data_IF_201846138029
#
_entry.id   IF_201846138029
#
_cell.length_a   1.000
_cell.length_b   1.000
_cell.length_c   1.000
_cell.angle_alpha   90.00
_cell.angle_beta   90.00
_cell.angle_gamma   90.00
#
_symmetry.space_group_name_H-M   'P 1'
#
loop_
_entity.id
_entity.type
_entity.pdbx_description
1 polymer ?
#
# COMPACT_ATOMS: atom_id res chain seq x y z
N UNK A 1 -24.85 4.45 10.89
CA UNK A 1 -25.46 5.41 9.46
C UNK A 1 -25.03 6.45 9.77
N UNK A 2 -25.15 7.23 11.20
CA UNK A 2 -24.58 8.51 11.31
C UNK A 2 -23.65 8.92 12.32
N UNK A 3 -22.53 9.64 11.82
CA UNK A 3 -21.28 9.39 12.84
C UNK A 3 -21.91 10.04 14.32
N UNK A 4 -21.32 10.07 15.12
CA UNK A 4 -20.89 10.85 16.62
C UNK A 4 -20.67 12.66 15.65
N UNK A 5 -20.90 13.48 17.05
CA UNK A 5 -20.52 14.62 16.96
C UNK A 5 -18.98 14.92 16.97
N UNK A 6 -18.88 16.22 15.97
CA UNK A 6 -16.75 16.20 16.37
C UNK A 6 -16.86 17.78 15.37
N UNK A 7 -16.29 18.49 16.09
CA UNK A 7 -15.62 19.37 15.31
C UNK A 7 -14.86 19.42 14.34
N UNK A 8 -14.45 19.97 13.47
CA UNK A 8 -13.85 20.47 12.55
C UNK A 8 -12.65 21.13 12.33
N UNK A 9 -11.61 21.00 11.65
CA UNK A 9 -10.33 21.92 11.83
C UNK A 9 -9.76 21.72 10.63
N UNK A 10 -9.72 23.14 9.58
CA UNK A 10 -9.35 23.64 8.80
C UNK A 10 -7.93 24.00 9.07
N UNK A 11 -6.78 23.86 8.95
CA UNK A 11 -5.59 24.72 9.28
C UNK A 11 -5.20 24.90 8.27
N UNK A 12 -3.82 26.00 7.93
CA UNK A 12 -3.59 27.07 7.04
C UNK A 12 -2.45 25.87 5.97
N UNK A 13 -1.83 25.42 7.10
CA UNK A 13 -0.66 24.72 6.46
C UNK A 13 -0.16 23.54 6.83
N UNK A 14 0.70 22.52 7.00
CA UNK A 14 1.12 21.76 7.86
C UNK A 14 1.47 22.09 9.02
N UNK A 15 2.04 22.41 10.00
CA UNK A 15 2.96 23.28 10.57
C UNK A 15 1.60 23.14 11.70
N UNK A 16 0.50 24.08 11.43
CA UNK A 16 -0.76 24.13 12.38
C UNK A 16 -1.79 22.55 12.17
N UNK A 17 -1.71 22.32 11.40
CA UNK A 17 -2.00 20.65 10.99
C UNK A 17 -1.06 20.07 12.50
N UNK A 18 -0.08 19.60 12.50
CA UNK A 18 0.91 18.89 13.54
C UNK A 18 0.40 19.59 14.66
N UNK A 19 0.62 20.81 15.45
CA UNK A 19 0.64 21.64 16.38
C UNK A 19 -0.49 21.46 16.82
N UNK A 20 -1.62 21.58 16.36
CA UNK A 20 -3.66 20.90 16.14
C UNK A 20 -3.53 19.00 16.77
N UNK A 21 -2.87 18.26 16.23
CA UNK A 21 -2.67 16.78 16.60
C UNK A 21 -1.89 16.59 17.45
N UNK A 22 -0.90 17.40 18.06
CA UNK A 22 -0.02 17.43 19.27
C UNK A 22 -0.84 17.77 19.96
N UNK A 23 -1.59 18.73 20.50
CA UNK A 23 -2.33 19.46 21.40
C UNK A 23 -3.95 18.37 21.67
N UNK A 24 -4.36 17.47 20.80
CA UNK A 24 -4.96 17.03 20.88
C UNK A 24 -5.31 15.21 20.25
N UNK A 25 -4.32 14.61 21.78
CA UNK A 25 -4.73 13.15 21.63
C UNK A 25 -5.79 12.43 21.04
N UNK A 26 -7.03 13.36 20.80
CA UNK A 26 -8.12 12.40 20.12
C UNK A 26 -8.68 12.75 18.75
N UNK A 27 -8.01 14.11 18.37
CA UNK A 27 -8.25 14.45 16.93
C UNK A 27 -7.27 13.39 15.75
N UNK A 28 -8.14 13.38 14.43
CA UNK A 28 -7.85 12.31 13.85
C UNK A 28 -7.57 13.32 12.38
N UNK A 29 -6.51 13.21 11.67
CA UNK A 29 -6.11 13.74 10.36
C UNK A 29 -7.67 13.09 9.25
N UNK A 30 -8.12 14.41 8.41
CA UNK A 30 -9.02 13.72 7.22
C UNK A 30 -8.34 14.05 5.93
N UNK A 31 -7.80 12.90 5.58
CA UNK A 31 -7.45 13.05 4.23
C UNK A 31 -8.56 12.14 3.09
N UNK A 32 -8.69 11.68 2.38
CA UNK A 32 -9.74 11.11 1.57
C UNK A 32 -10.90 10.77 2.25
N UNK A 33 -11.22 10.30 3.38
CA UNK A 33 -12.35 9.84 4.11
C UNK A 33 -12.96 8.56 3.65
N UNK A 34 -12.51 8.06 2.86
CA UNK A 34 -13.33 6.75 2.28
C UNK A 34 -12.95 5.14 3.08
N UNK A 35 -11.99 5.50 4.58
CA UNK A 35 -11.93 4.39 5.43
C UNK A 35 -12.49 5.12 6.92
N UNK A 36 -12.06 6.24 7.06
CA UNK A 36 -12.42 7.09 8.37
C UNK A 36 -13.50 7.48 8.42
N UNK A 37 -14.65 7.31 7.50
CA UNK A 37 -15.67 7.93 7.27
C UNK A 37 -16.84 6.86 7.61
N UNK A 38 -16.39 5.68 6.77
CA UNK A 38 -17.45 4.58 7.02
C UNK A 38 -17.14 3.75 8.46
N UNK A 39 -15.96 4.46 9.31
CA UNK A 39 -15.86 3.88 10.52
C UNK A 39 -16.28 4.66 11.81
N UNK A 40 -16.46 6.15 11.45
CA UNK A 40 -17.71 7.26 12.15
C UNK A 40 -18.77 6.76 12.14
N UNK A 41 -19.40 6.63 10.61
CA UNK A 41 -20.81 6.19 10.64
C UNK A 41 -21.47 4.75 11.59
N UNK A 42 -20.34 3.52 11.25
CA UNK A 42 -20.57 2.46 12.12
C UNK A 42 -20.09 2.87 13.87
N UNK A 43 -19.61 3.98 14.21
CA UNK A 43 -19.07 4.39 15.40
C UNK A 43 -18.04 3.41 16.19
N UNK A 44 -16.85 3.08 15.20
CA UNK A 44 -16.13 2.19 15.55
C UNK A 44 -15.23 3.49 16.26
N UNK A 45 -15.17 4.47 15.39
CA UNK A 45 -14.21 5.66 15.71
C UNK A 45 -15.27 6.55 16.73
N UNK A 46 -14.79 7.75 17.60
CA UNK A 46 -15.46 8.47 17.97
C UNK A 46 -14.16 9.97 18.55
N UNK A 47 -13.77 10.74 17.46
CA UNK A 47 -12.63 11.57 17.73
C UNK A 47 -13.69 12.94 18.08
N UNK A 48 -12.97 13.47 19.03
CA UNK A 48 -13.61 15.37 19.39
C UNK A 48 -13.39 15.86 17.94
N UNK A 49 -11.90 15.74 17.03
CA UNK A 49 -12.41 16.89 16.05
C UNK A 49 -11.20 15.84 14.96
N UNK A 50 -11.63 16.43 13.62
CA UNK A 50 -11.01 15.92 12.50
C UNK A 50 -10.90 17.44 11.83
N UNK A 51 -9.43 17.24 11.19
CA UNK A 51 -8.39 17.87 10.88
C UNK A 51 -8.49 17.36 9.64
N UNK A 52 -8.99 18.69 8.22
CA UNK A 52 -8.63 18.48 6.98
C UNK A 52 -7.66 18.76 6.23
N UNK A 53 -6.18 17.76 6.19
CA UNK A 53 -5.73 17.99 5.79
C UNK A 53 -5.36 18.00 4.18
N UNK A 54 -6.51 17.63 3.00
CA UNK A 54 -6.63 17.43 1.89
C UNK A 54 -6.32 18.80 1.54
N UNK A 55 -6.76 19.79 1.81
CA UNK A 55 -6.47 21.09 1.07
C UNK A 55 -4.94 21.93 1.16
N UNK A 56 -4.04 20.99 2.03
CA UNK A 56 -2.32 21.77 1.96
C UNK A 56 -1.50 21.11 1.13
N UNK A 57 -1.46 22.31 0.14
CA UNK A 57 -1.37 22.15 -1.68
C UNK A 57 0.71 21.23 -1.11
N UNK A 58 1.44 21.51 -0.63
CA UNK A 58 2.54 20.88 0.10
C UNK A 58 2.05 19.45 0.19
N UNK A 59 1.30 19.11 0.23
CA UNK A 59 0.84 17.23 0.55
C UNK A 59 0.49 16.65 -0.32
N UNK A 60 0.33 17.56 -1.44
CA UNK A 60 -0.21 17.16 -2.95
C UNK A 60 0.55 17.43 -4.01
N UNK A 61 1.63 16.48 -4.20
CA UNK A 61 2.65 16.09 -5.37
C UNK A 61 3.38 15.13 -5.97
N UNK A 62 3.33 14.81 -6.93
CA UNK A 62 3.95 13.71 -7.36
C UNK A 62 5.26 14.13 -8.00
N UNK A 63 6.96 14.19 -7.48
CA UNK A 63 8.21 13.95 -8.23
C UNK A 63 9.05 13.51 -8.57
N UNK A 64 9.71 13.53 -9.60
CA UNK A 64 10.88 12.42 -9.99
C UNK A 64 12.00 13.54 -9.51
N UNK A 65 13.22 12.74 -8.57
CA UNK A 65 14.27 13.06 -8.18
C UNK A 65 15.05 12.23 -8.26
N UNK A 66 15.75 12.24 -9.55
CA UNK A 66 16.96 11.63 -9.59
C UNK A 66 16.70 9.71 -10.25
N UNK A 67 16.56 9.21 -9.45
CA UNK A 67 16.25 7.47 -9.37
C UNK A 67 15.02 7.44 -8.59
N UNK A 68 14.23 8.33 -7.64
CA UNK A 68 13.34 7.92 -6.68
C UNK A 68 12.27 8.78 -7.46
N UNK A 69 10.81 8.51 -6.92
CA UNK A 69 9.99 9.26 -6.93
C UNK A 69 9.17 9.58 -5.39
N UNK A 70 8.66 10.92 -5.53
CA UNK A 70 8.17 11.58 -4.52
C UNK A 70 7.09 11.82 -4.31
N UNK A 71 5.85 11.45 -3.72
CA UNK A 71 4.61 11.66 -3.73
C UNK A 71 3.79 11.78 -2.05
N UNK A 72 3.44 13.06 -2.46
CA UNK A 72 2.77 13.05 -1.25
C UNK A 72 1.24 12.50 -0.79
N UNK A 73 0.98 12.51 0.42
CA UNK A 73 0.34 11.70 1.20
C UNK A 73 -1.43 11.60 0.95
N UNK A 74 -1.41 13.39 0.32
CA UNK A 74 -2.53 13.05 -0.14
C UNK A 74 -3.39 13.36 -1.65
N UNK A 75 -2.19 12.27 -2.22
CA UNK A 75 -2.54 12.04 -3.50
C UNK A 75 -3.49 10.94 -3.85
N UNK A 76 -4.48 10.98 -4.82
CA UNK A 76 -5.38 10.12 -4.80
C UNK A 76 -5.23 9.08 -5.37
N UNK A 77 -5.61 8.21 -5.64
CA UNK A 77 -5.37 6.82 -6.15
C UNK A 77 -6.08 7.46 -7.62
N UNK A 78 -6.75 7.74 -8.02
CA UNK A 78 -6.63 8.25 -9.44
C UNK A 78 -5.62 8.89 -9.88
N UNK A 79 -5.24 10.07 -9.24
CA UNK A 79 -3.79 10.58 -9.71
C UNK A 79 -2.53 9.56 -9.96
N UNK A 80 -2.34 8.33 -8.85
CA UNK A 80 -1.13 7.46 -8.79
C UNK A 80 -1.33 7.13 -10.56
N UNK A 81 -2.71 6.38 -10.32
CA UNK A 81 -3.01 5.58 -11.62
C UNK A 81 -2.52 6.02 -12.87
N UNK A 82 -2.82 7.37 -13.01
CA UNK A 82 -2.22 8.44 -14.18
C UNK A 82 -0.62 8.88 -14.21
N UNK A 83 -0.36 8.64 -13.26
CA UNK A 83 1.34 9.42 -13.14
C UNK A 83 2.29 8.56 -13.94
N UNK A 84 2.10 6.89 -14.02
CA UNK A 84 2.78 6.55 -15.03
C UNK A 84 4.14 5.86 -14.32
N UNK A 85 3.61 5.41 -12.74
CA UNK A 85 4.89 4.76 -11.93
C UNK A 85 4.27 3.03 -12.22
N UNK A 86 5.26 2.73 -12.67
CA UNK A 86 4.66 1.42 -13.35
C UNK A 86 3.55 0.50 -12.37
N UNK A 87 4.54 -0.38 -11.58
CA UNK A 87 3.78 -0.89 -10.52
C UNK A 87 2.66 -0.27 -9.41
N UNK A 88 2.94 0.77 -9.15
CA UNK A 88 2.16 1.40 -8.57
C UNK A 88 1.19 2.03 -9.14
N UNK A 89 0.79 2.24 -10.09
CA UNK A 89 -0.35 3.12 -10.97
C UNK A 89 -0.81 1.90 -11.47
N UNK A 90 -0.20 0.83 -11.70
CA UNK A 90 -1.03 -0.34 -11.73
C UNK A 90 -1.83 -1.31 -10.59
N UNK A 91 -1.07 -0.95 -9.67
CA UNK A 91 -1.75 -1.59 -8.34
C UNK A 91 -3.29 -0.77 -8.09
N UNK A 92 -3.07 1.10 -8.21
CA UNK A 92 -3.99 2.21 -7.31
C UNK A 92 -5.07 1.77 -8.95
N UNK A 93 -4.86 1.29 -10.15
CA UNK A 93 -5.71 0.81 -10.73
C UNK A 93 -6.95 -0.04 -10.29
N UNK A 94 -6.60 -0.95 -9.17
CA UNK A 94 -7.26 -1.90 -8.79
C UNK A 94 -8.19 -1.75 -7.77
N UNK A 95 -7.44 -0.37 -7.41
CA UNK A 95 -8.30 -0.27 -5.41
C UNK A 95 -9.40 0.28 -6.14
N UNK A 96 -10.61 -0.41 -5.32
CA UNK A 96 -11.96 -0.11 -5.42
C UNK A 96 -12.74 0.41 -6.76
N UNK A 97 -13.47 1.76 -6.28
CA UNK A 97 -14.16 1.82 -8.25
C UNK A 97 -13.65 3.33 -8.39
N UNK A 98 -14.25 3.90 -9.27
CA UNK A 98 -13.76 4.99 -9.49
C UNK A 98 -13.96 6.58 -8.57
N UNK A 99 -15.21 6.15 -7.56
CA UNK A 99 -15.36 7.22 -6.92
C UNK A 99 -15.14 7.22 -5.88
N UNK A 100 -14.22 5.94 -4.98
CA UNK A 100 -13.47 5.83 -4.44
C UNK A 100 -11.95 5.98 -4.44
N UNK A 101 -11.93 5.85 -5.68
CA UNK A 101 -9.99 6.20 -6.54
C UNK A 101 -9.81 7.51 -6.47
N UNK A 102 -11.08 8.39 -6.71
CA UNK A 102 -11.13 10.15 -6.89
C UNK A 102 -10.92 10.57 -5.44
N UNK A 103 -11.06 10.08 -4.69
CA UNK A 103 -11.06 10.95 -2.96
C UNK A 103 -10.49 9.78 -2.26
N UNK A 104 -9.84 8.43 -1.98
CA UNK A 104 -9.26 7.92 -1.50
C UNK A 104 -7.55 8.30 -1.40
N UNK A 105 -6.65 8.28 -0.46
CA UNK A 105 -5.53 8.91 -0.62
C UNK A 105 -3.91 7.82 -0.43
N UNK A 106 -3.04 8.09 -1.02
CA UNK A 106 -1.73 7.07 -0.93
C UNK A 106 -1.47 6.89 0.72
N UNK A 107 -1.11 8.27 1.01
CA UNK A 107 -1.04 8.35 2.34
C UNK A 107 -1.86 7.97 3.29
N UNK A 108 -3.70 7.95 3.11
CA UNK A 108 -4.72 7.82 3.85
C UNK A 108 -4.58 5.94 3.75
N UNK A 109 -4.36 5.50 2.99
CA UNK A 109 -4.43 3.64 2.98
C UNK A 109 -3.12 3.54 3.74
N UNK A 110 -1.80 3.73 3.72
CA UNK A 110 -0.98 3.32 4.64
C UNK A 110 -0.98 3.71 6.07
N UNK A 111 -1.91 4.97 6.18
CA UNK A 111 -2.11 5.12 7.32
C UNK A 111 -2.65 4.35 8.46
N UNK A 112 -4.24 3.76 7.41
CA UNK A 112 -5.08 2.61 7.75
C UNK A 112 -4.61 1.25 7.88
N UNK A 113 -3.80 0.90 6.95
CA UNK A 113 -3.39 -0.24 7.44
C UNK A 113 -3.82 -1.66 7.24
N UNK A 114 -5.19 -1.15 6.58
CA UNK A 114 -6.13 -2.63 6.35
C UNK A 114 -5.00 -3.91 5.64
N UNK A 115 -5.55 -4.82 6.34
CA UNK A 115 -4.24 -6.20 6.14
C UNK A 115 -4.83 -6.57 4.36
N UNK A 116 -5.95 -6.07 4.03
CA UNK A 116 -6.01 -6.52 2.42
C UNK A 116 -6.22 -5.21 1.11
N UNK A 117 -5.67 -4.27 1.76
CA UNK A 117 -5.13 -3.02 1.30
C UNK A 117 -4.11 -3.51 -0.26
N UNK A 118 -4.41 -2.89 -1.30
CA UNK A 118 -3.62 -3.39 -2.40
C UNK A 118 -2.07 -2.18 -2.32
N UNK A 119 -2.34 -1.15 -1.79
CA UNK A 119 -0.74 -0.48 -1.87
C UNK A 119 0.69 -1.49 -1.09
N UNK A 120 0.32 -2.10 0.20
CA UNK A 120 1.18 -2.47 0.86
C UNK A 120 1.95 -3.34 0.07
N UNK A 121 1.13 -4.49 -0.67
CA UNK A 121 2.27 -5.30 -1.89
C UNK A 121 2.83 -4.65 -2.27
N UNK A 122 2.17 -3.35 -3.50
CA UNK A 122 3.38 -2.91 -4.17
C UNK A 122 4.47 -2.28 -3.52
N UNK A 123 4.45 -0.92 -2.77
CA UNK A 123 5.13 -0.79 -1.74
C UNK A 123 6.43 -1.59 -1.03
N UNK A 124 5.89 -2.62 -0.34
CA UNK A 124 7.01 -3.44 0.07
C UNK A 124 7.76 -4.32 -1.12
N UNK A 125 7.08 -4.63 -2.21
CA UNK A 125 8.08 -4.80 -3.13
C UNK A 125 9.16 -3.54 -3.89
N UNK A 126 8.41 -2.39 -3.50
CA UNK A 126 9.66 -1.27 -4.35
C UNK A 126 10.46 -0.90 -3.07
N UNK A 127 10.73 -1.69 -1.94
CA UNK A 127 11.42 -1.05 -0.65
C UNK A 127 10.86 0.55 -0.56
N UNK A 128 10.04 0.58 -0.56
CA UNK A 128 9.27 1.91 -0.24
C UNK A 128 9.63 2.61 1.27
N UNK A 129 10.09 4.09 1.73
CA UNK A 129 10.26 4.56 2.82
C UNK A 129 9.10 5.48 2.71
N UNK A 130 9.13 6.01 4.14
CA UNK A 130 7.54 6.89 4.47
C UNK A 130 8.47 8.21 5.30
N UNK A 131 8.14 9.05 4.95
CA UNK A 131 8.98 9.97 5.66
C UNK A 131 7.43 10.52 6.77
N UNK A 132 7.85 11.21 7.78
CA UNK A 132 6.80 10.62 8.87
C UNK A 132 7.43 12.30 9.44
N UNK A 133 6.60 13.17 10.02
CA UNK A 133 6.63 14.80 10.32
C UNK A 133 5.54 14.82 11.51
N UNK A 134 6.50 15.57 12.57
CA UNK A 134 5.69 16.10 13.95
C UNK A 134 6.25 17.68 14.16
N UNK A 135 5.97 18.12 14.59
CA UNK A 135 6.04 19.69 15.76
C UNK A 135 7.49 19.64 15.74
N UNK A 136 8.40 18.12 16.36
CA UNK A 136 9.73 18.18 16.49
C UNK A 136 10.88 17.71 15.78
N UNK A 137 10.14 17.28 14.40
CA UNK A 137 11.14 17.51 12.97
C UNK A 137 10.13 16.01 12.33
N UNK A 138 11.11 15.79 11.34
CA UNK A 138 11.13 14.36 10.67
C UNK A 138 11.74 13.41 10.57
N UNK A 139 11.36 12.22 10.49
CA UNK A 139 12.25 11.25 10.37
C UNK A 139 12.00 10.51 8.96
N UNK A 140 12.33 9.54 8.28
CA UNK A 140 12.17 8.58 7.52
C UNK A 140 12.94 6.95 7.69
N UNK A 141 11.83 6.09 7.41
CA UNK A 141 12.21 4.71 7.71
C UNK A 141 11.39 3.72 6.75
N UNK A 142 11.76 2.42 6.71
CA UNK A 142 11.32 1.71 5.27
C UNK A 142 9.85 1.37 5.64
N UNK A 143 8.70 1.29 4.46
CA UNK A 143 7.53 0.69 4.85
C UNK A 143 7.42 -0.36 5.78
N UNK A 144 8.20 -1.39 5.71
CA UNK A 144 8.20 -2.70 6.37
C UNK A 144 8.13 -2.24 7.77
N UNK A 145 9.25 -1.02 8.17
CA UNK A 145 9.16 -0.74 9.31
C UNK A 145 7.80 -0.17 9.70
N UNK A 146 6.94 0.72 9.21
CA UNK A 146 6.02 1.33 9.46
C UNK A 146 5.16 0.42 9.36
N UNK A 147 4.64 -0.58 8.63
CA UNK A 147 3.67 -0.96 9.33
C UNK A 147 3.87 -2.48 10.33
N UNK A 148 3.38 -2.19 11.02
CA UNK A 148 3.80 -3.10 12.19
C UNK A 148 2.72 -3.87 12.71
N UNK A 149 1.43 -3.30 12.42
CA UNK A 149 0.34 -4.70 13.11
C UNK A 149 -0.82 -4.12 11.68
N UNK A 150 -1.72 -5.01 11.67
CA UNK A 150 -2.91 -4.58 10.96
C UNK A 150 -3.32 -3.73 11.68
N UNK A 151 -4.10 -2.60 10.61
CA UNK A 151 -4.69 -0.97 11.62
C UNK A 151 -3.64 -0.05 11.86
N UNK A 152 -2.46 -0.72 12.36
CA UNK A 152 -1.14 -0.47 13.46
C UNK A 152 0.23 0.42 12.76
N UNK A 153 0.03 1.37 12.54
CA UNK A 153 1.31 2.15 11.78
C UNK A 153 2.15 2.55 12.80
N UNK A 154 3.25 2.85 12.28
CA UNK A 154 4.28 2.96 12.90
C UNK A 154 3.90 4.91 12.98
N UNK A 155 2.96 5.38 13.80
CA UNK A 155 2.53 6.57 14.08
C UNK A 155 2.57 7.48 15.42
N UNK A 156 3.19 8.08 15.69
CA UNK A 156 2.90 8.57 17.46
C UNK A 156 1.53 9.68 16.66
N UNK A 157 1.05 9.89 18.31
CA UNK A 157 0.20 11.04 18.37
C UNK A 157 0.76 12.45 18.19
N UNK A 158 0.05 13.58 17.18
CA UNK A 158 0.70 14.46 16.25
C UNK A 158 1.48 14.08 15.40
N UNK A 159 1.59 12.74 14.87
CA UNK A 159 2.54 12.64 13.37
C UNK A 159 1.58 12.19 12.56
N UNK A 160 2.26 12.81 10.78
CA UNK A 160 1.50 12.46 9.80
C UNK A 160 2.61 12.16 8.85
N UNK A 161 2.08 10.71 7.81
CA UNK A 161 2.84 10.53 7.37
C UNK A 161 3.29 11.89 6.17
N UNK A 162 4.35 12.35 6.25
CA UNK A 162 4.23 13.75 4.77
C UNK A 162 4.69 13.41 3.60
N UNK A 163 5.39 12.06 2.96
CA UNK A 163 5.88 12.01 1.94
C UNK A 163 6.05 10.37 1.61
N UNK A 164 5.87 9.52 0.53
CA UNK A 164 6.26 8.24 0.26
C UNK A 164 7.58 8.24 -0.96
N UNK A 165 8.01 8.11 -0.57
CA UNK A 165 8.93 7.57 -1.44
C UNK A 165 9.32 5.98 -2.21
N UNK A 166 9.25 6.29 -3.48
CA UNK A 166 9.59 4.95 -3.90
C UNK A 166 10.48 4.57 -5.46
N UNK A 167 11.34 3.87 -5.61
CA UNK A 167 12.43 3.71 -6.56
C UNK A 167 11.62 3.80 -8.12
N UNK A 168 12.08 4.29 -9.22
CA UNK A 168 11.44 4.37 -10.13
C UNK A 168 11.23 2.91 -10.85
N UNK A 169 12.21 2.17 -10.64
CA UNK A 169 12.52 0.44 -10.60
C UNK A 169 12.72 0.66 -12.47
N UNK A 170 13.59 1.47 -13.30
CA UNK A 170 14.06 1.53 -14.74
C UNK A 170 14.28 0.46 -15.31
N UNK A 171 13.56 0.02 -16.30
CA UNK A 171 13.68 -1.60 -16.59
C UNK A 171 13.49 -2.27 -16.28
N UNK A 172 12.10 -2.65 -15.34
CA UNK A 172 11.73 -3.36 -14.54
C UNK A 172 10.51 -3.99 -15.35
N UNK A 173 10.19 -5.33 -15.16
CA UNK A 173 8.91 -5.77 -15.92
C UNK A 173 8.18 -5.92 -14.45
N UNK A 174 6.75 -5.50 -14.28
CA UNK A 174 6.01 -5.73 -13.59
C UNK A 174 4.45 -5.87 -13.54
N UNK A 175 3.77 -6.59 -12.74
CA UNK A 175 2.67 -6.96 -12.54
C UNK A 175 2.06 -6.97 -11.09
N UNK A 176 0.36 -6.68 -10.70
CA UNK A 176 -0.06 -6.45 -9.37
C UNK A 176 -1.36 -7.48 -10.22
N UNK A 177 -1.59 -8.45 -9.50
CA UNK A 177 -2.61 -9.78 -9.56
C UNK A 177 -3.05 -9.36 -8.59
N UNK A 178 -4.91 -9.10 -8.44
CA UNK A 178 -5.74 -9.16 -7.26
C UNK A 178 -6.83 -10.02 -7.61
N UNK A 179 -6.71 -11.40 -6.74
CA UNK A 179 -8.06 -12.16 -6.58
C UNK A 179 -9.12 -11.41 -5.65
N UNK A 180 -10.57 -11.06 -6.50
CA UNK A 180 -11.23 -10.48 -5.71
C UNK A 180 -12.81 -10.96 -6.10
N UNK A 181 -13.65 -10.92 -5.21
CA UNK A 181 -14.61 -11.69 -5.48
C UNK A 181 -15.72 -11.36 -6.63
N UNK A 182 -15.75 -9.69 -6.90
CA UNK A 182 -16.53 -8.72 -7.67
C UNK A 182 -15.69 -7.67 -8.04
N UNK A 183 -15.81 -6.76 -9.12
CA UNK A 183 -14.59 -4.96 -8.84
C UNK A 183 -15.11 -4.72 -8.10
N UNK A 184 -13.94 -3.90 -7.43
CA UNK A 184 -13.90 -2.59 -6.67
C UNK A 184 -13.76 -3.65 -4.60
N UNK A 185 -14.31 -4.76 -4.56
CA UNK A 185 -14.19 -5.76 -3.70
C UNK A 185 -12.62 -5.40 -3.29
N UNK A 186 -12.03 -5.87 -1.65
CA UNK A 186 -10.20 -5.79 -1.23
C UNK A 186 -10.21 -7.17 -1.64
N UNK A 187 -8.80 -7.36 -1.64
CA UNK A 187 -8.22 -8.38 -2.14
C UNK A 187 -8.12 -9.81 -1.58
N UNK A 188 -8.73 -10.89 -1.82
CA UNK A 188 -8.54 -12.28 -1.23
C UNK A 188 -7.06 -12.24 -0.98
N UNK A 189 -6.52 -12.39 -2.26
CA UNK A 189 -4.82 -12.81 -2.75
C UNK A 189 -4.50 -11.03 -3.23
N UNK A 190 -3.56 -10.30 -3.04
CA UNK A 190 -2.75 -9.65 -3.65
C UNK A 190 -1.46 -10.11 -3.84
N UNK A 191 -0.94 -10.00 -5.46
CA UNK A 191 0.66 -10.17 -4.94
C UNK A 191 1.24 -8.90 -6.11
N UNK A 192 2.11 -8.04 -5.70
CA UNK A 192 2.89 -7.29 -6.55
C UNK A 192 4.42 -7.94 -7.38
N UNK A 193 4.73 -8.07 -7.89
CA UNK A 193 5.95 -7.72 -8.82
C UNK A 193 6.79 -7.38 -9.01
N UNK A 194 8.01 -7.31 -9.46
CA UNK A 194 8.79 -6.46 -10.20
C UNK A 194 9.94 -7.03 -10.60
N UNK A 195 10.56 -7.38 -11.45
CA UNK A 195 11.39 -8.31 -12.09
C UNK A 195 12.17 -7.75 -13.25
N UNK A 196 13.66 -7.28 -12.70
CA UNK A 196 14.69 -6.70 -13.70
C UNK A 196 15.21 -8.23 -14.48
N UNK A 197 15.31 -8.34 -15.97
CA UNK A 197 15.64 -9.47 -16.85
C UNK A 197 16.28 -8.76 -17.63
N UNK A 198 17.22 -9.95 -17.85
CA UNK A 198 18.81 -9.87 -18.82
C UNK A 198 18.27 -10.99 -19.18
N UNK A 199 18.00 -10.94 -21.00
CA UNK A 199 18.02 -12.87 -21.55
C UNK A 199 16.85 -12.86 -21.14
N UNK A 200 17.49 -14.22 -21.24
CA UNK A 200 16.50 -15.40 -20.07
C UNK A 200 17.25 -15.51 -18.84
N UNK A 201 17.27 -14.86 -17.79
CA UNK A 201 17.94 -14.70 -16.40
C UNK A 201 17.00 -13.83 -16.11
N UNK A 202 16.56 -13.69 -14.80
CA UNK A 202 15.80 -12.61 -13.60
C UNK A 202 17.64 -12.16 -12.92
N UNK A 203 17.60 -10.99 -13.06
CA UNK A 203 18.60 -10.44 -12.35
C UNK A 203 18.28 -9.79 -11.37
N UNK A 204 17.02 -9.38 -10.78
CA UNK A 204 16.32 -8.74 -9.59
C UNK A 204 15.31 -9.29 -9.72
N UNK A 205 14.55 -9.66 -8.21
CA UNK A 205 13.20 -10.12 -7.91
C UNK A 205 12.76 -9.51 -6.71
N UNK A 206 11.64 -9.36 -6.81
CA UNK A 206 10.81 -8.55 -5.75
C UNK A 206 9.11 -8.87 -6.07
N UNK A 207 8.54 -9.55 -4.81
CA UNK A 207 7.53 -10.47 -4.61
C UNK A 207 6.46 -9.90 -3.20
N UNK A 208 5.72 -8.52 -3.28
CA UNK A 208 5.04 -8.45 -2.19
C UNK A 208 3.29 -9.19 -2.72
N UNK A 209 3.47 -9.53 -1.32
CA UNK A 209 2.00 -10.42 -1.04
C UNK A 209 1.21 -9.33 0.15
N UNK A 210 -0.08 -9.53 -0.22
CA UNK A 210 -0.84 -8.82 0.91
C UNK A 210 -2.62 -9.37 0.73
N UNK A 211 -3.18 -9.18 1.84
CA UNK A 211 -4.70 -9.73 2.22
C UNK A 211 -4.24 -11.65 2.44
N UNK A 212 -2.69 -11.98 2.92
CA UNK A 212 -2.76 -12.79 3.40
C UNK A 212 -1.72 -13.18 4.95
N UNK A 213 -1.53 -12.33 5.43
CA UNK A 213 -1.06 -11.79 6.60
C UNK A 213 -1.64 -10.63 7.50
N UNK A 214 -1.65 -10.46 8.96
CA UNK A 214 -1.56 -8.69 9.11
C UNK A 214 -1.03 -7.58 8.49
N UNK A 215 0.34 -8.26 8.03
CA UNK A 215 0.79 -6.71 6.80
C UNK A 215 1.07 -7.54 5.95
N UNK A 216 1.48 -6.73 4.98
CA UNK A 216 2.07 -7.12 3.66
C UNK A 216 3.24 -8.11 3.51
N UNK A 217 3.73 -8.46 3.24
CA UNK A 217 5.42 -9.43 3.23
C UNK A 217 6.21 -9.51 1.98
N UNK A 218 7.28 -9.74 1.98
CA UNK A 218 7.97 -9.96 1.05
C UNK A 218 8.59 -11.56 1.24
N UNK A 219 8.00 -11.99 -0.36
CA UNK A 219 8.62 -13.42 0.03
C UNK A 219 9.85 -13.87 -0.83
N UNK A 220 10.76 -13.14 0.61
CA UNK A 220 12.04 -13.69 -0.27
C UNK A 220 12.60 -14.89 -0.51
N UNK A 221 12.40 -15.97 -0.32
CA UNK A 221 12.76 -16.87 -0.71
C UNK A 221 12.27 -17.91 -2.15
N UNK A 222 10.92 -16.81 -2.19
CA UNK A 222 10.75 -17.17 -3.84
C UNK A 222 11.15 -16.29 -4.70
N UNK A 223 11.70 -15.08 -4.24
CA UNK A 223 12.87 -14.02 -5.51
C UNK A 223 14.16 -14.95 -5.01
N UNK A 224 15.03 -15.33 -4.11
CA UNK A 224 16.06 -16.00 -4.26
C UNK A 224 15.72 -17.49 -5.22
N UNK A 225 14.32 -18.10 -5.33
CA UNK A 225 14.28 -19.32 -6.76
C UNK A 225 14.35 -18.45 -7.97
N UNK A 226 14.31 -17.45 -8.19
CA UNK A 226 13.94 -17.07 -9.10
C UNK A 226 15.46 -16.38 -10.04
N UNK A 227 16.30 -15.78 -9.16
CA UNK A 227 17.25 -15.70 -9.23
C UNK A 227 18.44 -16.62 -9.18
N UNK A 228 18.20 -17.83 -9.14
CA UNK A 228 18.94 -19.13 -9.32
C UNK A 228 18.97 -19.68 -10.67
N UNK A 229 18.42 -19.50 -11.82
CA UNK A 229 19.01 -20.01 -12.98
C UNK A 229 18.02 -19.28 -13.87
N UNK A 230 18.23 -19.49 -15.49
CA UNK A 230 17.06 -19.29 -16.20
C UNK A 230 15.57 -19.83 -16.12
N UNK A 231 14.81 -18.33 -16.42
CA UNK A 231 14.02 -18.31 -16.71
C UNK A 231 12.78 -19.96 -17.51
N UNK A 232 11.83 -20.37 -16.91
CA UNK A 232 11.50 -21.99 -17.20
C UNK A 232 10.19 -21.75 -16.13
N UNK A 233 9.50 -22.61 -16.90
CA UNK A 233 7.99 -23.54 -15.91
C UNK A 233 8.43 -23.44 -14.56
N UNK A 234 9.34 -24.34 -14.76
CA UNK A 234 9.75 -24.96 -13.26
C UNK A 234 10.24 -24.29 -12.36
N UNK A 235 10.78 -23.11 -13.09
CA UNK A 235 11.50 -22.22 -11.98
C UNK A 235 10.64 -21.26 -11.15
N UNK A 236 9.60 -20.97 -11.99
CA UNK A 236 8.11 -20.17 -11.82
C UNK A 236 7.05 -20.90 -10.87
N UNK A 237 7.35 -22.00 -11.28
CA UNK A 237 6.09 -22.83 -10.35
C UNK A 237 7.39 -23.47 -9.27
N UNK A 238 8.53 -23.74 -8.84
CA UNK A 238 9.06 -23.53 -7.45
C UNK A 238 9.16 -22.20 -6.82
N UNK A 239 9.10 -21.18 -7.52
CA UNK A 239 9.01 -19.75 -6.45
C UNK A 239 7.75 -19.51 -6.03
N UNK A 240 6.53 -20.12 -6.90
CA UNK A 240 5.24 -19.74 -6.65
C UNK A 240 4.59 -20.51 -5.43
N UNK A 241 5.42 -22.07 -5.63
CA UNK A 241 5.20 -22.90 -4.38
C UNK A 241 5.84 -21.97 -2.93
N UNK A 242 6.93 -21.64 -3.44
CA UNK A 242 7.64 -21.59 -2.00
C UNK A 242 6.78 -19.67 -1.69
N UNK A 243 6.36 -18.91 -2.07
CA UNK A 243 5.47 -17.84 -2.10
C UNK A 243 4.57 -18.21 -0.90
N UNK A 244 4.41 -19.68 -1.05
CA UNK A 244 3.07 -20.11 0.06
C UNK A 244 3.62 -19.83 1.82
N UNK A 245 4.90 -20.35 1.38
CA UNK A 245 5.36 -20.47 3.54
C UNK A 245 5.33 -18.74 3.87
N UNK A 246 5.35 -17.64 3.35
CA UNK A 246 5.18 -16.39 3.56
C UNK A 246 3.59 -16.08 3.69
N UNK A 247 2.67 -17.14 3.19
CA UNK A 247 1.12 -17.00 4.01
C UNK A 247 0.76 -17.41 5.43
N UNK A 248 0.11 -16.97 5.80
CA UNK A 248 -0.67 -17.16 6.87
C UNK A 248 -1.66 -16.54 7.38
N UNK A 249 -2.75 -16.61 6.15
CA UNK A 249 -3.96 -16.29 6.51
C UNK A 249 -5.33 -16.86 7.14
N UNK A 250 -6.04 -15.93 7.55
CA UNK A 250 -7.45 -16.48 8.15
C UNK A 250 -8.52 -16.72 7.89
N UNK A 251 -9.08 -17.68 7.88
CA UNK A 251 -10.19 -17.72 7.33
C UNK A 251 -11.68 -17.14 8.26
N UNK A 252 -11.87 -16.23 6.37
CA UNK A 252 -13.66 -15.49 6.63
C UNK A 252 -14.53 -15.43 5.88
N UNK A 253 -14.76 -14.96 5.76
CA UNK A 253 -16.14 -14.65 4.37
C UNK A 253 -15.99 -14.53 2.88
N UNK A 254 -14.30 -14.09 2.79
CA UNK A 254 -13.73 -14.29 1.13
C UNK A 254 -13.30 -16.04 1.54
N UNK A 255 -12.98 -16.93 1.96
CA UNK A 255 -12.41 -17.78 2.12
C UNK A 255 -11.95 -18.57 2.99
N UNK A 256 -11.38 -20.12 3.05
CA UNK A 256 -11.24 -20.81 3.82
C UNK A 256 -9.21 -20.27 4.05
N UNK A 257 -8.40 -19.99 4.91
CA UNK A 257 -7.38 -20.20 5.05
C UNK A 257 -6.29 -20.90 4.08
N UNK A 258 -6.53 -22.22 3.81
CA UNK A 258 -6.41 -23.57 3.23
C UNK A 258 -6.53 -22.43 1.83
N UNK A 259 -7.33 -22.04 1.00
CA UNK A 259 -7.71 -21.56 -0.10
C UNK A 259 -7.22 -20.10 -0.58
N UNK A 260 -6.78 -19.34 0.81
CA UNK A 260 -6.60 -18.17 0.49
C UNK A 260 -4.55 -18.58 0.16
N UNK A 261 -4.31 -19.68 0.74
CA UNK A 261 -2.81 -19.93 0.83
C UNK A 261 -2.42 -20.41 -0.26
N UNK A 262 -3.28 -21.28 -0.82
CA UNK A 262 -2.79 -22.06 -2.37
C UNK A 262 -3.40 -20.78 -3.40
N UNK A 263 -4.30 -20.11 -3.39
CA UNK A 263 -4.33 -18.97 -4.13
C UNK A 263 -3.27 -17.66 -4.39
N UNK A 264 -2.23 -18.22 -2.88
CA UNK A 264 -1.08 -17.30 -3.04
C UNK A 264 -0.09 -17.39 -4.24
N UNK A 265 0.02 -19.17 -4.58
CA UNK A 265 0.89 -19.46 -5.16
C UNK A 265 0.22 -19.57 -6.82
N UNK A 266 -1.47 -19.91 -6.98
CA UNK A 266 -1.95 -19.32 -8.37
C UNK A 266 -1.84 -18.12 -8.72
N UNK A 267 -1.83 -16.61 -8.02
CA UNK A 267 -1.40 -15.70 -8.39
C UNK A 267 -0.24 -15.29 -8.36
N UNK A 268 0.82 -15.60 -7.71
CA UNK A 268 2.13 -15.33 -7.79
C UNK A 268 2.88 -15.60 -8.95
N UNK A 269 2.49 -17.36 -9.97
CA UNK A 269 2.38 -17.69 -10.82
C UNK A 269 2.17 -16.82 -12.17
N UNK A 270 0.94 -16.61 -11.81
CA UNK A 270 -0.12 -15.20 -12.90
C UNK A 270 0.81 -14.15 -12.74
N UNK A 271 1.26 -13.74 -12.06
CA UNK A 271 2.17 -12.04 -11.43
C UNK A 271 3.17 -12.31 -11.99
N UNK A 272 4.08 -12.96 -12.25
CA UNK A 272 5.64 -13.63 -12.47
C UNK A 272 5.48 -13.69 -13.95
N UNK A 273 4.79 -14.23 -14.33
CA UNK A 273 4.35 -14.98 -16.03
C UNK A 273 3.66 -13.17 -16.84
N UNK A 274 2.86 -12.76 -16.28
CA UNK A 274 1.97 -11.39 -16.78
C UNK A 274 3.31 -10.16 -16.99
N UNK A 275 4.40 -10.35 -15.25
CA UNK A 275 5.50 -9.43 -15.62
C UNK A 275 6.51 -9.87 -16.74
N UNK A 276 6.72 -10.71 -17.13
CA UNK A 276 7.33 -11.21 -18.13
C UNK A 276 7.06 -10.96 -19.46
N UNK A 277 5.50 -11.11 -19.53
CA UNK A 277 5.10 -11.12 -21.18
C UNK A 277 4.84 -9.20 -21.43
N UNK A 278 5.44 -8.54 -20.62
CA UNK A 278 5.16 -7.03 -20.50
C UNK A 278 6.93 -6.68 -21.01
#
# INVERSE_FOLDING_TARGET
MYPPKFSYVIPDNVKEALEFLESHDDAKPLAGGHSLIPMLKLRIFRPSYLVEIRKLPELKYIKMEGNVVKIGPVVTHYDIMKANIPLLSETASKIADPQVRNMGTIGGSISHLDPSADYPAALIAMDAKIRIKSTKGERVESFSSFAKDMFTPDLNPGELVAEIEVPLLKDYKFSYQKLERRAGDFAIVGVAVALKVNGDVIQDARIGLTAVNKTAVRASEAEKILLSGKISEKLIEEAATKAMDYANPTSDIRGSAEYKKKMVKVMTKRAILAALNR
#
